data_IF_613779450907
#
_entry.id   IF_613779450907
#
_cell.length_a   1.000
_cell.length_b   1.000
_cell.length_c   1.000
_cell.angle_alpha   90.00
_cell.angle_beta   90.00
_cell.angle_gamma   90.00
#
_symmetry.space_group_name_H-M   'P 1'
#
loop_
_entity.id
_entity.type
_entity.pdbx_description
1 polymer ?
#
# COMPACT_ATOMS: atom_id res chain seq x y z
N UNK A 1 9.58 0.90 21.12
CA UNK A 1 9.06 -0.52 20.87
C UNK A 1 10.01 -1.43 20.80
N UNK A 2 9.71 -2.82 20.95
CA UNK A 2 10.73 -3.51 20.72
C UNK A 2 10.25 -4.27 19.04
N UNK A 3 11.36 -5.21 18.47
CA UNK A 3 11.30 -5.34 17.06
C UNK A 3 9.99 -6.34 17.22
N UNK A 4 9.42 -6.71 16.61
CA UNK A 4 8.77 -7.60 16.14
C UNK A 4 8.35 -8.86 14.97
N UNK A 5 8.60 -10.05 15.06
CA UNK A 5 8.23 -10.87 13.72
C UNK A 5 7.22 -11.07 13.98
N UNK A 6 6.05 -11.00 12.76
CA UNK A 6 4.44 -11.12 12.58
C UNK A 6 3.76 -12.13 11.64
N UNK A 7 3.52 -12.75 11.95
CA UNK A 7 2.99 -14.08 10.82
C UNK A 7 1.24 -13.64 10.18
N UNK A 8 1.32 -12.87 9.15
CA UNK A 8 0.04 -11.83 8.97
C UNK A 8 -0.33 -11.54 7.61
N UNK A 9 -1.10 -11.26 7.12
CA UNK A 9 -1.45 -10.72 5.89
C UNK A 9 -1.21 -8.98 6.53
N UNK A 10 0.06 -8.32 5.45
CA UNK A 10 0.32 -6.99 5.85
C UNK A 10 -0.51 -6.06 6.08
N UNK A 11 -2.44 -6.13 4.92
CA UNK A 11 -3.58 -5.30 4.67
C UNK A 11 -4.31 -5.61 5.84
N UNK A 12 -3.85 -6.25 7.20
CA UNK A 12 -5.00 -6.91 8.31
C UNK A 12 -4.08 -6.19 9.17
N UNK A 13 -2.84 -5.30 9.23
CA UNK A 13 -2.36 -4.80 10.31
C UNK A 13 -2.57 -3.16 10.73
N UNK A 14 -2.85 -3.69 12.19
CA UNK A 14 -3.44 -2.06 12.75
C UNK A 14 -2.06 -2.01 13.28
N UNK A 15 -1.48 -0.83 12.06
CA UNK A 15 -0.47 0.22 12.62
C UNK A 15 -0.76 1.46 11.70
N UNK A 16 0.48 2.58 12.06
CA UNK A 16 0.35 3.66 11.55
C UNK A 16 0.12 3.60 10.27
N UNK A 17 1.50 3.17 9.64
CA UNK A 17 1.60 2.60 8.25
C UNK A 17 2.32 1.37 7.96
N UNK A 18 1.36 0.70 6.39
CA UNK A 18 2.48 -0.46 6.31
C UNK A 18 2.86 -0.06 4.87
N UNK A 19 4.60 -0.61 4.29
CA UNK A 19 4.77 -0.42 3.46
C UNK A 19 4.34 -1.57 2.08
N UNK A 20 4.79 -0.97 1.06
CA UNK A 20 4.15 -1.81 -0.14
C UNK A 20 5.80 -1.69 -1.18
N UNK A 21 5.58 -3.03 -1.73
CA UNK A 21 6.23 -3.08 -2.83
C UNK A 21 5.73 -2.46 -4.53
N UNK A 22 6.17 -1.32 -4.41
CA UNK A 22 5.90 -0.86 -6.09
C UNK A 22 6.26 -1.08 -6.83
N UNK A 23 6.01 -0.86 -8.42
CA UNK A 23 6.16 -0.46 -9.38
C UNK A 23 6.40 0.75 -9.62
N UNK A 24 8.06 1.18 -10.16
CA UNK A 24 8.13 2.33 -10.95
C UNK A 24 7.58 3.53 -11.29
N UNK A 25 6.46 2.53 -12.27
CA UNK A 25 4.92 3.24 -12.89
C UNK A 25 4.17 2.99 -12.05
N UNK A 26 2.75 4.13 -11.55
CA UNK A 26 1.74 4.00 -11.14
C UNK A 26 0.72 3.00 -11.89
N UNK A 27 1.18 1.57 -11.58
CA UNK A 27 0.29 0.60 -11.83
C UNK A 27 -0.30 -0.62 -10.95
N UNK A 28 -1.37 -1.01 -10.70
CA UNK A 28 -1.39 -2.06 -9.97
C UNK A 28 -0.35 -3.70 -10.56
N UNK A 29 0.39 -3.97 -9.90
CA UNK A 29 0.88 -4.99 -9.78
C UNK A 29 0.58 -6.47 -9.69
N UNK A 30 0.88 -7.08 -9.18
CA UNK A 30 0.71 -8.65 -8.49
C UNK A 30 1.53 -8.71 -7.03
N UNK A 31 0.42 -9.90 -5.91
CA UNK A 31 1.50 -9.81 -5.02
C UNK A 31 0.50 -9.47 -3.95
N UNK A 32 1.62 -8.41 -3.00
CA UNK A 32 1.24 -7.78 -1.91
C UNK A 32 0.35 -6.78 -2.61
N UNK A 33 1.00 -5.70 -3.80
CA UNK A 33 0.40 -4.77 -4.24
C UNK A 33 -0.74 -4.94 -4.34
N UNK A 34 -1.28 -6.04 -5.65
CA UNK A 34 -2.86 -6.02 -5.83
C UNK A 34 -3.38 -6.00 -4.67
N UNK A 35 -2.97 -6.80 -3.30
CA UNK A 35 -3.57 -7.24 -2.02
C UNK A 35 -3.88 -5.56 -1.23
N UNK A 36 -3.13 -4.65 -1.24
CA UNK A 36 -3.15 -3.45 -0.57
C UNK A 36 -4.35 -2.97 -1.80
N UNK A 37 -3.78 -2.60 -2.72
CA UNK A 37 -4.98 -1.98 -3.82
C UNK A 37 -5.86 -2.71 -3.71
N UNK A 38 -6.61 -3.57 -3.52
CA UNK A 38 -7.70 -4.48 -3.44
C UNK A 38 -8.33 -3.91 -2.23
N UNK A 39 -7.50 -3.80 -1.02
CA UNK A 39 -8.20 -3.61 0.11
C UNK A 39 -8.48 -2.06 0.48
N UNK A 40 -7.61 -1.10 -0.49
CA UNK A 40 -7.68 0.15 0.39
C UNK A 40 -8.53 1.00 -1.26
N UNK A 41 -9.24 -0.07 -2.16
CA UNK A 41 -9.79 0.52 -3.44
C UNK A 41 -9.31 1.22 -4.22
N UNK A 42 -10.39 2.17 -5.13
CA UNK A 42 -9.67 2.71 -6.32
C UNK A 42 -8.92 4.26 -6.02
N UNK A 43 -9.64 4.68 -4.77
CA UNK A 43 -8.47 6.17 -4.54
C UNK A 43 -6.98 6.07 -4.14
N UNK A 44 -6.47 4.90 -3.94
CA UNK A 44 -5.18 4.54 -3.42
C UNK A 44 -4.94 4.94 -4.73
N UNK A 45 -5.00 4.32 -6.15
CA UNK A 45 -4.77 4.16 -7.30
C UNK A 45 -4.12 5.46 -7.78
N UNK A 46 -5.36 6.27 -7.59
CA UNK A 46 -5.56 7.92 -8.15
C UNK A 46 -4.33 8.56 -7.32
N UNK A 47 -4.59 8.18 -6.14
CA UNK A 47 -3.10 9.18 -5.16
C UNK A 47 -1.62 8.66 -5.67
N UNK A 48 -1.53 7.21 -6.34
CA UNK A 48 -0.47 6.57 -6.51
C UNK A 48 -0.34 7.61 -7.85
N UNK A 49 -0.97 7.37 -8.79
CA UNK A 49 -0.85 8.29 -9.80
C UNK A 49 -0.01 9.46 -9.62
N UNK A 50 -0.27 10.30 -9.01
CA UNK A 50 0.23 12.05 -8.75
C UNK A 50 1.25 12.29 -8.76
N UNK A 51 1.80 11.20 -8.14
CA UNK A 51 3.39 10.74 -7.81
C UNK A 51 4.23 10.87 -8.89
N UNK A 52 3.43 9.93 -10.19
CA UNK A 52 4.53 9.71 -11.08
C UNK A 52 5.31 8.35 -10.70
N UNK A 53 6.56 8.32 -11.59
CA UNK A 53 7.82 7.74 -11.53
C UNK A 53 8.32 7.72 -10.12
N UNK A 54 8.50 6.33 -9.27
CA UNK A 54 9.36 5.81 -8.33
C UNK A 54 10.47 5.73 -8.78
N UNK A 55 11.89 5.93 -8.54
CA UNK A 55 13.09 5.28 -8.50
C UNK A 55 13.22 4.44 -7.87
N UNK A 56 13.96 2.67 -8.75
CA UNK A 56 14.61 1.85 -6.62
C UNK A 56 15.17 2.37 -6.11
N UNK A 57 14.52 2.48 -4.76
CA UNK A 57 15.62 2.59 -3.83
C UNK A 57 14.42 4.02 -2.89
N UNK A 58 14.08 4.58 -3.62
CA UNK A 58 13.42 5.86 -2.93
C UNK A 58 11.74 5.31 -2.54
N UNK A 59 11.24 5.98 -1.62
CA UNK A 59 9.59 5.71 -1.16
C UNK A 59 8.80 6.74 -0.56
N UNK A 60 8.11 6.86 -1.39
CA UNK A 60 6.70 8.18 -1.43
C UNK A 60 5.55 7.32 -0.45
N UNK A 61 4.52 8.54 -0.12
CA UNK A 61 3.98 8.39 1.15
C UNK A 61 2.44 8.77 0.59
N UNK A 62 1.59 7.68 0.85
CA UNK A 62 0.00 8.15 0.47
C UNK A 62 -0.79 8.10 1.61
N UNK A 63 -1.89 8.41 1.38
CA UNK A 63 -3.07 8.43 2.28
C UNK A 63 -3.23 6.82 2.26
N UNK A 64 -3.79 5.89 3.20
CA UNK A 64 -4.01 4.43 2.88
C UNK A 64 -5.97 4.41 2.47
N UNK A 65 -6.58 5.34 2.59
CA UNK A 65 -7.76 5.92 1.39
C UNK A 65 -8.70 4.36 1.84
N UNK A 66 -8.46 3.51 2.85
CA UNK A 66 -9.19 2.96 3.20
C UNK A 66 -11.01 2.80 2.90
N UNK A 67 -11.56 2.37 2.12
CA UNK A 67 -12.86 2.16 1.95
C UNK A 67 -13.12 1.18 3.22
N UNK A 68 -14.27 1.74 4.12
CA UNK A 68 -14.01 1.20 5.55
C UNK A 68 -14.56 -0.20 5.46
N UNK A 69 -14.39 -1.39 5.95
CA UNK A 69 -14.67 -2.65 5.94
C UNK A 69 -15.91 -2.54 6.27
N UNK A 70 -17.22 -3.15 5.37
CA UNK A 70 -18.42 -3.12 5.70
C UNK A 70 -18.55 -3.80 7.08
N UNK A 71 -19.88 -3.02 7.64
CA UNK A 71 -20.15 -3.71 8.93
C UNK A 71 -20.15 -5.19 9.38
#
# INVERSE_FOLDING_TARGET
>A
MPFEIVRNDIVNMQVDAIVNTANPDPVIGSGVDSGIHKAAGAKLLAARQKIGCIAPGDAVVTPAEMEQPAP
#
